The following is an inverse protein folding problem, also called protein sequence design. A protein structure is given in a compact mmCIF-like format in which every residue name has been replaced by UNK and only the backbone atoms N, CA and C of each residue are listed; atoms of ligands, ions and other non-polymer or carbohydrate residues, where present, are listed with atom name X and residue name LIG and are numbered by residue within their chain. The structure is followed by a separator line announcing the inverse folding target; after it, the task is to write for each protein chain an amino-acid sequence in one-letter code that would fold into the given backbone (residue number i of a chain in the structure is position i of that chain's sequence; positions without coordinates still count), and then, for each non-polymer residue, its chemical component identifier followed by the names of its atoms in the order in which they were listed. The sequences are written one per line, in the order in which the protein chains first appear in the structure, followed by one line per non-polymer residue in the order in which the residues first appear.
data_IF_857008730045
#
_entry.id   IF_857008730045
#
_cell.length_a   1.000
_cell.length_b   1.000
_cell.length_c   1.000
_cell.angle_alpha   90.00
_cell.angle_beta   90.00
_cell.angle_gamma   90.00
#
_symmetry.space_group_name_H-M   'P 1'
#
loop_
_entity.id
_entity.type
_entity.pdbx_description
1 polymer ?
#
# COMPACT_ATOMS: atom_id res chain seq x y z
N UNK A 1 37.98 8.24 -6.36
CA UNK A 1 37.51 9.15 -5.69
C UNK A 1 36.78 7.73 -4.45
N UNK A 2 37.10 7.21 -4.23
CA UNK A 2 36.38 6.36 -2.74
C UNK A 2 37.05 5.96 -2.10
N UNK A 3 38.27 6.39 -1.93
CA UNK A 3 39.63 6.33 -1.00
C UNK A 3 39.55 7.73 0.46
N UNK A 4 38.80 8.80 -0.39
CA UNK A 4 38.72 9.82 0.69
C UNK A 4 37.37 10.04 2.09
N UNK A 5 36.44 8.98 1.33
CA UNK A 5 35.28 9.26 2.78
C UNK A 5 35.44 8.30 3.93
N UNK A 6 36.15 7.14 3.03
CA UNK A 6 36.20 5.81 4.09
C UNK A 6 37.59 6.89 5.54
N UNK A 7 38.19 7.48 4.92
CA UNK A 7 39.39 8.05 5.64
C UNK A 7 38.61 8.79 6.73
N UNK A 8 37.86 9.88 5.82
CA UNK A 8 37.35 11.29 6.90
C UNK A 8 36.54 10.80 7.76
N UNK A 9 35.67 9.74 7.76
CA UNK A 9 35.04 8.93 8.45
C UNK A 9 35.46 8.61 9.98
N UNK A 10 36.67 7.94 9.14
CA UNK A 10 37.37 6.80 10.76
C UNK A 10 38.06 7.91 11.43
N UNK A 11 38.54 8.97 10.93
CA UNK A 11 39.12 10.03 11.58
C UNK A 11 38.33 10.91 12.57
N UNK A 12 37.41 11.12 11.85
CA UNK A 12 36.12 12.02 12.96
C UNK A 12 35.89 11.02 13.70
N UNK A 13 35.01 9.29 13.53
CA UNK A 13 35.04 8.42 14.80
C UNK A 13 36.04 8.65 16.08
N UNK A 14 37.23 8.21 15.44
CA UNK A 14 38.22 8.24 16.10
C UNK A 14 38.87 9.49 16.78
N UNK A 15 38.36 10.50 16.27
CA UNK A 15 38.86 11.86 17.40
C UNK A 15 37.55 12.25 18.14
N UNK A 16 36.06 11.99 17.83
CA UNK A 16 35.29 11.86 18.63
C UNK A 16 35.46 10.97 19.77
N UNK A 17 35.86 9.61 19.46
CA UNK A 17 36.16 8.85 20.83
C UNK A 17 37.28 9.10 21.68
N UNK A 18 38.19 9.66 20.92
CA UNK A 18 39.66 10.28 21.93
C UNK A 18 39.18 11.47 22.42
N UNK A 19 37.93 12.52 22.11
CA UNK A 19 37.27 13.60 22.91
C UNK A 19 36.71 12.58 23.96
N UNK A 20 35.69 11.88 23.59
CA UNK A 20 34.86 11.10 24.84
C UNK A 20 35.34 10.70 25.71
N UNK A 21 36.76 9.78 25.89
CA UNK A 21 37.50 9.31 26.27
C UNK A 21 38.46 10.20 27.38
N UNK A 22 38.98 11.53 27.19
CA UNK A 22 39.39 12.53 27.50
C UNK A 22 38.85 13.09 28.32
N UNK A 23 36.93 13.33 28.12
CA UNK A 23 36.32 14.14 28.88
C UNK A 23 35.71 13.31 30.27
N UNK A 24 35.64 11.76 29.59
CA UNK A 24 35.42 10.66 30.74
C UNK A 24 36.34 10.87 31.45
N UNK A 25 37.59 10.61 31.20
CA UNK A 25 38.50 10.38 32.19
C UNK A 25 39.13 11.77 33.04
N UNK A 26 38.62 13.19 32.86
CA UNK A 26 38.72 14.42 33.66
C UNK A 26 37.33 14.20 34.67
N UNK A 27 36.42 13.05 34.64
CA UNK A 27 35.55 12.33 35.84
C UNK A 27 34.60 13.80 36.41
N UNK A 28 34.86 14.57 34.93
CA UNK A 28 33.17 15.01 35.86
C UNK A 28 31.94 14.94 35.72
N UNK A 29 31.32 15.01 36.92
CA UNK A 29 30.18 14.42 37.39
C UNK A 29 29.20 15.10 36.01
N UNK A 30 29.03 16.40 36.16
CA UNK A 30 27.88 17.19 35.61
C UNK A 30 28.13 16.45 33.47
N UNK A 31 29.40 15.98 33.22
CA UNK A 31 29.49 15.59 31.81
C UNK A 31 29.17 14.30 31.91
N UNK A 32 29.22 13.54 32.81
CA UNK A 32 28.87 12.07 32.77
C UNK A 32 27.69 11.88 32.68
N UNK A 33 26.58 12.47 33.74
CA UNK A 33 25.37 12.58 33.66
C UNK A 33 24.75 13.44 32.13
N UNK A 34 25.32 14.29 31.80
CA UNK A 34 25.08 15.09 30.55
C UNK A 34 24.58 13.81 29.17
N UNK A 35 26.29 12.69 28.84
CA UNK A 35 26.32 11.87 28.63
C UNK A 35 25.37 11.07 28.63
N UNK A 36 25.16 10.36 29.86
CA UNK A 36 23.99 9.46 30.26
C UNK A 36 22.52 10.02 29.78
N UNK A 37 22.12 11.52 29.97
CA UNK A 37 20.54 11.86 29.25
C UNK A 37 20.90 11.96 28.29
N UNK A 38 21.66 12.49 27.29
CA UNK A 38 21.71 12.61 26.11
C UNK A 38 21.20 11.21 25.63
N UNK A 39 22.21 10.00 25.94
CA UNK A 39 22.09 8.38 25.40
C UNK A 39 20.35 7.75 26.01
N UNK A 40 19.92 8.38 27.10
CA UNK A 40 18.73 8.03 27.82
C UNK A 40 18.09 8.79 26.73
N UNK A 41 17.86 9.76 26.34
CA UNK A 41 16.80 10.62 25.26
C UNK A 41 17.29 9.92 23.77
N UNK A 42 18.37 9.65 23.74
CA UNK A 42 18.14 8.78 22.23
C UNK A 42 17.72 7.57 22.27
N UNK A 43 17.84 6.55 23.74
CA UNK A 43 16.86 5.10 23.70
C UNK A 43 15.93 5.62 24.09
N UNK A 44 15.41 6.31 24.89
CA UNK A 44 13.46 6.79 24.97
C UNK A 44 12.91 7.03 24.14
N UNK A 45 13.98 8.19 22.96
CA UNK A 45 12.83 8.75 21.91
C UNK A 45 13.31 8.53 20.92
N UNK A 46 13.25 7.07 20.33
CA UNK A 46 13.38 6.69 18.99
C UNK A 46 12.77 7.79 17.88
N UNK A 47 11.85 8.38 18.72
CA UNK A 47 10.99 9.10 17.37
C UNK A 47 11.01 11.07 18.08
N UNK A 48 11.65 11.86 17.98
CA UNK A 48 10.91 13.06 17.56
C UNK A 48 10.85 12.60 16.12
N UNK A 49 9.61 12.54 16.10
CA UNK A 49 8.88 13.25 14.62
C UNK A 49 9.08 14.18 14.70
N UNK A 50 9.42 15.42 14.24
CA UNK A 50 8.99 16.83 13.87
C UNK A 50 7.31 16.75 12.97
N UNK A 51 6.40 16.96 14.16
CA UNK A 51 5.20 17.21 13.50
C UNK A 51 5.02 18.44 12.87
N UNK A 52 5.48 17.98 11.39
CA UNK A 52 5.37 19.26 10.35
C UNK A 52 5.60 18.75 9.19
N UNK A 53 4.59 18.64 8.36
CA UNK A 53 4.08 18.12 6.96
C UNK A 53 3.90 16.76 6.64
N UNK A 54 2.88 15.91 6.33
CA UNK A 54 3.03 14.88 5.17
C UNK A 54 4.22 14.67 4.39
N UNK A 55 5.30 13.57 4.17
CA UNK A 55 5.47 13.30 3.19
C UNK A 55 5.00 12.91 2.05
N UNK A 56 3.92 12.63 2.20
CA UNK A 56 2.38 12.86 1.26
C UNK A 56 2.15 13.66 0.76
N UNK A 57 2.41 14.72 -0.78
CA UNK A 57 1.55 16.11 -1.38
C UNK A 57 -0.01 15.18 -1.61
N UNK A 58 -0.83 15.84 -1.68
CA UNK A 58 -1.90 15.60 -2.96
C UNK A 58 -2.48 16.85 -3.23
N UNK A 59 -3.30 16.99 -4.78
CA UNK A 59 -3.28 18.16 -5.50
C UNK A 59 -4.45 17.09 -6.68
N UNK A 60 -5.56 18.16 -6.34
CA UNK A 60 -7.03 18.32 -6.53
C UNK A 60 -6.29 18.60 -8.29
N UNK A 61 -6.35 18.13 -9.24
CA UNK A 61 -6.62 18.62 -10.70
C UNK A 61 -7.69 19.24 -11.62
N UNK A 62 -8.32 19.36 -12.76
CA UNK A 62 -9.40 19.62 -12.94
C UNK A 62 -9.92 18.33 -13.57
N UNK A 63 -9.43 17.30 -13.51
CA UNK A 63 -10.01 16.17 -13.82
C UNK A 63 -9.09 14.93 -13.28
N UNK A 64 -8.66 15.21 -11.96
CA UNK A 64 -7.85 14.22 -11.64
C UNK A 64 -7.54 14.48 -9.87
N UNK A 65 -7.51 13.88 -8.83
CA UNK A 65 -6.91 13.74 -7.76
C UNK A 65 -5.33 12.99 -8.14
N UNK A 66 -4.23 13.80 -7.71
CA UNK A 66 -2.74 13.56 -7.15
C UNK A 66 -2.42 13.28 -6.43
N UNK A 67 -1.69 11.96 -5.62
CA UNK A 67 -1.18 11.45 -4.29
C UNK A 67 0.69 11.46 -5.21
N UNK A 68 1.08 12.13 -4.63
CA UNK A 68 2.83 12.26 -4.24
C UNK A 68 3.40 11.92 -3.04
N UNK A 69 3.92 10.53 -3.32
CA UNK A 69 4.96 10.19 -2.17
C UNK A 69 6.35 10.37 -2.73
N UNK A 70 7.19 10.10 -1.67
CA UNK A 70 8.92 9.95 -2.02
C UNK A 70 9.51 8.69 -2.73
N UNK A 71 8.11 7.99 -3.44
CA UNK A 71 8.32 6.43 -3.96
C UNK A 71 7.25 6.38 -5.04
N UNK A 72 5.84 7.00 -5.05
CA UNK A 72 5.16 6.37 -6.10
C UNK A 72 4.85 8.05 -6.18
N UNK A 73 4.09 8.39 -7.45
CA UNK A 73 2.61 9.09 -7.81
C UNK A 73 1.70 8.41 -8.04
N UNK A 74 0.50 8.45 -7.43
CA UNK A 74 -0.82 7.94 -8.13
C UNK A 74 -1.63 8.87 -8.36
N UNK A 75 -2.65 8.42 -8.79
CA UNK A 75 -3.59 9.11 -9.38
C UNK A 75 -4.80 8.65 -9.75
N UNK A 76 -6.13 8.95 -9.12
CA UNK A 76 -7.58 8.87 -9.60
C UNK A 76 -7.81 9.40 -10.34
N UNK A 77 -8.13 8.97 -11.97
CA UNK A 77 -8.70 9.61 -12.94
C UNK A 77 -9.64 10.25 -12.95
N UNK A 78 -9.96 11.35 -14.07
CA UNK A 78 -11.74 11.66 -13.76
C UNK A 78 -12.63 11.74 -12.36
N UNK A 79 -11.80 11.93 -10.83
CA UNK A 79 -12.63 11.42 -10.37
C UNK A 79 -13.34 9.97 -9.86
N UNK A 80 -12.69 9.30 -10.78
CA UNK A 80 -13.35 7.61 -11.07
C UNK A 80 -12.56 6.91 -10.56
N UNK A 81 -12.52 5.13 -10.41
CA UNK A 81 -12.49 4.15 -10.04
C UNK A 81 -11.52 3.74 -10.97
N UNK A 82 -10.41 4.71 -11.77
CA UNK A 82 -9.76 4.75 -13.04
C UNK A 82 -8.37 4.80 -12.19
N UNK A 83 -7.50 4.20 -11.96
CA UNK A 83 -6.34 4.50 -10.95
C UNK A 83 -5.11 4.04 -11.70
N UNK A 84 -4.36 5.44 -12.24
CA UNK A 84 -2.79 5.20 -12.32
C UNK A 84 -1.90 5.55 -11.34
N UNK A 85 -0.67 4.28 -11.58
CA UNK A 85 0.49 4.53 -11.14
C UNK A 85 1.61 4.61 -11.31
N UNK A 86 2.65 4.94 -11.29
CA UNK A 86 4.29 4.94 -11.53
C UNK A 86 4.83 5.23 -10.88
N UNK A 87 6.21 4.67 -10.92
CA UNK A 87 7.45 4.62 -9.72
C UNK A 87 8.35 6.16 -9.72
N UNK A 88 8.39 6.22 -8.32
CA UNK A 88 9.26 7.59 -8.47
C UNK A 88 8.73 8.99 -8.93
N UNK A 89 8.99 10.09 -8.19
CA UNK A 89 8.39 11.48 -8.53
C UNK A 89 9.06 12.07 -10.01
N UNK A 90 9.97 10.88 -10.70
CA UNK A 90 10.83 11.86 -11.92
C UNK A 90 9.60 11.69 -13.13
N UNK A 91 9.89 13.43 -13.16
CA UNK A 91 8.98 13.79 -14.49
C UNK A 91 9.61 12.89 -15.77
N UNK A 92 9.52 12.17 -16.11
CA UNK A 92 9.55 10.72 -17.27
C UNK A 92 8.91 9.76 -17.36
N UNK A 93 8.09 9.83 -18.30
CA UNK A 93 6.97 9.41 -19.28
C UNK A 93 6.87 8.42 -19.37
N UNK A 94 7.84 7.69 -18.60
CA UNK A 94 8.26 6.23 -19.19
C UNK A 94 7.45 4.73 -18.84
N UNK A 95 6.66 4.75 -17.57
CA UNK A 95 6.11 4.11 -17.27
C UNK A 95 4.46 4.22 -16.66
N UNK A 96 3.18 3.72 -17.19
CA UNK A 96 2.36 4.31 -16.33
C UNK A 96 1.49 3.34 -16.50
N UNK A 97 1.43 2.58 -14.74
CA UNK A 97 0.56 1.05 -14.95
C UNK A 97 -1.16 1.71 -14.10
N UNK A 98 -1.90 1.11 -14.60
CA UNK A 98 -3.64 1.53 -14.70
C UNK A 98 -4.07 0.58 -14.07
N UNK A 99 -4.77 0.70 -13.23
CA UNK A 99 -6.14 -0.32 -12.41
C UNK A 99 -6.95 0.49 -12.67
N UNK A 100 -8.34 -0.18 -14.06
CA UNK A 100 -9.27 0.52 -13.56
C UNK A 100 -10.87 -0.52 -13.16
N UNK A 101 -11.71 -0.13 -12.56
CA UNK A 101 -12.69 -0.86 -12.41
C UNK A 101 -13.98 -0.33 -13.27
N UNK A 102 -14.04 -0.81 -14.55
CA UNK A 102 -14.81 -0.40 -15.39
C UNK A 102 -16.72 -1.00 -15.19
N UNK A 103 -17.09 -2.06 -14.53
CA UNK A 103 -18.05 -2.49 -14.16
C UNK A 103 -18.56 -3.46 -13.75
N UNK A 104 -19.70 -3.29 -12.91
CA UNK A 104 -20.17 -4.23 -11.84
C UNK A 104 -21.47 -4.50 -12.30
N UNK A 105 -21.70 -6.02 -11.99
CA UNK A 105 -22.73 -6.52 -12.99
C UNK A 105 -23.21 -7.74 -12.06
N UNK A 106 -24.34 -8.42 -11.85
CA UNK A 106 -25.11 -9.33 -11.50
C UNK A 106 -24.60 -11.18 -12.13
N UNK A 107 -24.47 -11.59 -11.09
CA UNK A 107 -24.29 -13.07 -12.06
C UNK A 107 -25.16 -14.06 -11.37
N UNK A 108 -25.57 -15.10 -12.44
CA UNK A 108 -26.44 -15.75 -12.13
C UNK A 108 -25.72 -17.07 -12.71
N UNK A 109 -25.95 -18.47 -11.73
CA UNK A 109 -25.31 -19.49 -12.89
C UNK A 109 -25.63 -21.33 -11.21
N UNK A 110 -25.07 -21.85 -11.13
CA UNK A 110 -24.95 -23.22 -10.28
C UNK A 110 -24.07 -22.49 -8.98
N UNK A 111 -22.97 -22.17 -9.33
CA UNK A 111 -22.19 -22.22 -8.64
C UNK A 111 -22.05 -20.88 -7.61
N UNK A 112 -21.13 -20.83 -6.77
CA UNK A 112 -21.24 -19.22 -5.61
C UNK A 112 -20.22 -18.12 -6.50
N UNK A 113 -20.09 -18.43 -7.79
CA UNK A 113 -18.81 -17.32 -8.74
C UNK A 113 -18.86 -17.40 -9.63
N UNK A 114 -18.40 -16.27 -10.63
CA UNK A 114 -18.82 -16.25 -12.16
C UNK A 114 -17.54 -16.91 -12.68
N UNK A 115 -18.27 -18.04 -13.52
CA UNK A 115 -17.40 -19.14 -14.14
C UNK A 115 -17.47 -18.46 -15.89
N UNK A 116 -18.15 -18.18 -16.22
CA UNK A 116 -18.44 -17.92 -17.82
C UNK A 116 -19.17 -16.49 -17.88
N UNK A 117 -18.82 -15.57 -18.90
CA UNK A 117 -19.62 -14.29 -19.63
C UNK A 117 -20.83 -14.68 -19.23
N UNK A 118 -21.08 -15.44 -19.98
CA UNK A 118 -22.83 -16.29 -20.41
C UNK A 118 -23.66 -16.52 -18.84
N UNK A 119 -23.04 -16.10 -17.99
CA UNK A 119 -23.40 -16.04 -16.64
C UNK A 119 -24.03 -14.30 -16.04
N UNK A 120 -23.52 -13.63 -16.70
CA UNK A 120 -23.56 -12.38 -16.26
C UNK A 120 -25.24 -11.91 -16.68
N UNK A 121 -25.93 -11.19 -16.36
CA UNK A 121 -27.07 -10.75 -16.31
C UNK A 121 -27.87 -9.93 -15.22
N UNK A 122 -29.04 -9.43 -15.24
CA UNK A 122 -29.61 -8.35 -13.47
C UNK A 122 -29.36 -7.01 -13.89
N UNK A 123 -29.34 -6.63 -12.27
CA UNK A 123 -29.15 -5.51 -12.42
C UNK A 123 -27.17 -4.95 -12.78
N UNK A 124 -27.06 -3.83 -13.73
CA UNK A 124 -25.46 -3.55 -13.76
C UNK A 124 -25.11 -2.04 -13.78
N UNK A 125 -24.08 -1.94 -13.57
CA UNK A 125 -23.96 -0.10 -13.25
C UNK A 125 -22.48 -0.13 -14.23
N UNK A 126 -22.33 0.63 -15.10
CA UNK A 126 -20.94 0.60 -16.26
C UNK A 126 -20.31 2.04 -14.56
N UNK A 127 -19.01 1.52 -13.75
CA UNK A 127 -18.57 2.50 -13.04
C UNK A 127 -18.18 3.89 -13.89
N UNK A 128 -17.11 3.66 -15.05
CA UNK A 128 -16.48 4.49 -15.59
C UNK A 128 -17.43 5.90 -16.68
N UNK A 129 -18.65 5.29 -17.14
CA UNK A 129 -19.68 6.25 -17.76
C UNK A 129 -20.37 7.28 -16.92
N UNK A 130 -20.27 7.15 -15.07
CA UNK A 130 -21.48 7.50 -14.10
C UNK A 130 -20.45 8.27 -13.82
N UNK A 131 -20.95 9.78 -13.24
CA UNK A 131 -20.61 10.88 -12.10
C UNK A 131 -20.37 10.79 -10.98
N UNK A 132 -19.10 10.60 -10.22
CA UNK A 132 -18.33 10.44 -8.83
C UNK A 132 -18.51 11.46 -8.03
N UNK A 133 -19.47 11.41 -6.58
CA UNK A 133 -18.50 11.98 -5.40
C UNK A 133 -17.12 12.15 -5.20
N UNK A 134 -16.23 13.04 -4.79
CA UNK A 134 -15.24 12.46 -4.28
C UNK A 134 -14.69 13.33 -2.70
N UNK A 135 -14.34 12.93 -1.64
CA UNK A 135 -14.07 13.56 -0.81
C UNK A 135 -12.51 13.16 -0.67
N UNK A 136 -11.74 14.16 0.04
CA UNK A 136 -10.20 13.85 0.34
C UNK A 136 -10.10 14.19 1.72
N UNK A 137 -9.61 12.80 2.47
CA UNK A 137 -9.22 13.47 3.84
C UNK A 137 -7.45 13.03 4.21
N UNK A 138 -7.16 14.25 4.56
CA UNK A 138 -5.73 13.80 5.13
C UNK A 138 -5.30 13.99 6.77
N UNK A 139 -4.76 13.03 6.74
CA UNK A 139 -4.41 13.26 8.78
C UNK A 139 -2.58 12.79 8.64
N UNK A 140 -1.95 13.22 9.90
CA UNK A 140 -0.47 13.59 9.79
C UNK A 140 0.58 12.15 9.47
N UNK A 141 -0.32 11.43 8.83
CA UNK A 141 0.38 10.18 8.08
C UNK A 141 -0.35 9.27 6.51
N UNK A 142 -1.78 10.20 6.77
CA UNK A 142 -2.67 9.29 5.55
C UNK A 142 -2.74 10.11 4.98
N UNK A 143 -3.59 10.05 3.39
CA UNK A 143 -4.29 10.55 2.31
C UNK A 143 -5.35 9.60 2.42
N UNK A 144 -6.45 10.08 2.58
CA UNK A 144 -7.56 9.33 2.00
C UNK A 144 -8.28 9.64 1.35
N UNK A 145 -8.76 9.14 -0.38
CA UNK A 145 -9.76 9.04 -1.14
C UNK A 145 -10.65 8.42 -1.21
N UNK A 146 -11.69 9.04 -0.92
CA UNK A 146 -13.28 8.50 -0.80
C UNK A 146 -13.89 8.86 -2.47
N UNK A 147 -14.40 8.19 -3.45
CA UNK A 147 -15.12 8.16 -4.37
C UNK A 147 -16.35 7.44 -4.25
N UNK A 148 -17.30 8.06 -4.15
CA UNK A 148 -18.48 7.76 -3.66
C UNK A 148 -19.71 7.48 -4.94
N UNK A 149 -20.16 6.47 -5.53
CA UNK A 149 -21.15 6.56 -6.52
C UNK A 149 -22.27 6.70 -6.26
N UNK A 150 -23.93 7.42 -6.14
CA UNK A 150 -24.45 7.40 -5.48
C UNK A 150 -25.62 7.35 -6.90
N UNK A 151 -27.45 7.75 -5.91
CA UNK A 151 -28.43 7.80 -6.98
C UNK A 151 -28.59 6.64 -7.54
N UNK A 152 -28.45 5.37 -7.71
CA UNK A 152 -28.57 4.24 -8.57
C UNK A 152 -29.79 3.73 -7.82
N UNK A 153 -30.26 2.44 -8.56
CA UNK A 153 -31.66 2.13 -8.33
C UNK A 153 -31.22 1.41 -6.67
N UNK A 154 -32.56 1.11 -6.21
CA UNK A 154 -32.88 0.70 -4.93
C UNK A 154 -31.95 1.32 -4.19
N UNK A 155 -31.13 2.85 -3.89
CA UNK A 155 -30.12 3.58 -3.13
C UNK A 155 -28.98 2.68 -2.49
N UNK A 156 -28.82 1.39 -4.04
CA UNK A 156 -27.33 1.70 -4.10
C UNK A 156 -26.09 2.27 -3.94
N UNK A 157 -24.99 2.05 -3.65
CA UNK A 157 -24.07 2.96 -2.94
C UNK A 157 -22.58 2.50 -3.51
N UNK A 158 -22.04 2.50 -3.96
CA UNK A 158 -20.71 1.87 -4.90
C UNK A 158 -19.44 3.21 -4.16
N UNK A 159 -18.64 2.40 -3.41
CA UNK A 159 -17.31 3.55 -3.08
C UNK A 159 -16.08 2.93 -3.29
N UNK A 160 -15.20 3.41 -3.75
CA UNK A 160 -13.61 3.24 -3.68
C UNK A 160 -13.21 3.98 -2.53
N UNK A 161 -12.37 3.73 -1.44
CA UNK A 161 -11.70 4.45 -0.45
C UNK A 161 -10.00 3.92 -0.54
N UNK A 162 -9.54 4.70 -1.47
CA UNK A 162 -7.87 4.87 -1.35
C UNK A 162 -6.93 5.48 0.26
N UNK A 163 -6.25 4.59 0.52
CA UNK A 163 -5.60 5.02 1.77
C UNK A 163 -4.20 4.76 1.25
N UNK A 164 -3.25 5.75 1.53
CA UNK A 164 -1.90 5.51 1.24
C UNK A 164 -1.45 6.43 2.48
N UNK A 165 -0.51 5.77 3.29
CA UNK A 165 0.11 5.83 4.33
C UNK A 165 1.67 5.96 4.45
N UNK A 166 2.08 6.74 5.25
CA UNK A 166 3.32 6.65 5.53
C UNK A 166 3.82 5.94 6.51
N UNK A 167 3.51 4.90 7.36
CA UNK A 167 3.39 3.92 8.22
C UNK A 167 2.63 2.85 7.51
N UNK A 168 3.30 1.57 8.03
CA UNK A 168 3.08 0.02 7.88
C UNK A 168 1.59 0.31 8.31
N UNK A 169 0.77 -0.35 7.61
CA UNK A 169 -0.75 -0.71 7.71
C UNK A 169 -1.30 -1.93 7.81
N UNK A 170 -1.57 -2.72 8.80
CA UNK A 170 -1.97 -4.57 8.78
C UNK A 170 -3.02 -4.42 7.19
N UNK A 171 -3.20 -5.35 6.44
CA UNK A 171 -4.53 -5.71 5.79
C UNK A 171 -5.01 -6.77 6.12
N UNK A 172 -6.36 -6.31 6.43
CA UNK A 172 -7.35 -7.14 7.04
C UNK A 172 -7.30 -8.76 6.11
N UNK A 173 -7.73 -9.36 7.00
CA UNK A 173 -8.01 -11.09 6.56
C UNK A 173 -6.62 -11.44 5.48
N UNK A 174 -5.36 -11.29 5.73
CA UNK A 174 -3.81 -10.99 5.64
C UNK A 174 -2.99 -11.18 6.59
N UNK A 175 -1.83 -11.86 6.42
CA UNK A 175 -0.35 -11.00 7.02
C UNK A 175 0.30 -10.38 6.17
N UNK A 176 -0.26 -9.60 5.10
CA UNK A 176 0.78 -8.36 4.52
C UNK A 176 0.29 -7.39 5.43
N UNK A 177 1.60 -6.13 5.20
CA UNK A 177 1.06 -4.70 5.88
C UNK A 177 1.46 -3.96 4.49
N UNK A 178 0.35 -2.62 4.17
CA UNK A 178 0.75 -1.92 3.46
C UNK A 178 2.21 -0.84 3.75
N UNK A 179 2.55 -1.19 2.43
CA UNK A 179 4.18 -0.70 2.06
C UNK A 179 3.87 0.92 2.58
N UNK A 180 4.52 1.42 2.94
CA UNK A 180 4.46 2.70 2.90
C UNK A 180 5.06 4.15 1.92
N UNK A 181 4.64 4.65 1.22
CA UNK A 181 4.62 5.51 0.30
C UNK A 181 4.63 4.91 -0.84
N UNK A 182 5.17 3.33 -1.28
CA UNK A 182 4.69 2.61 -2.05
C UNK A 182 3.23 1.67 -2.65
N UNK A 183 2.72 1.99 -1.99
CA UNK A 183 1.50 1.17 -2.04
C UNK A 183 -0.07 2.19 -1.85
N UNK A 184 -0.92 1.87 -2.60
CA UNK A 184 -2.15 2.16 -1.97
C UNK A 184 -3.15 1.31 -2.21
N UNK A 185 -3.55 1.35 -0.74
CA UNK A 185 -4.57 0.32 -0.53
C UNK A 185 -6.38 0.74 -1.00
N UNK A 186 -6.79 0.01 -1.99
CA UNK A 186 -8.30 0.23 -2.34
C UNK A 186 -9.06 -0.66 -1.59
N UNK A 187 -9.86 0.12 -0.42
CA UNK A 187 -11.64 -0.83 0.11
C UNK A 187 -12.05 -0.01 -0.96
N UNK A 188 -12.56 -1.29 -1.47
CA UNK A 188 -14.40 -1.46 -1.92
C UNK A 188 -15.60 -1.69 -1.27
N UNK A 189 -16.35 -1.11 -1.49
CA UNK A 189 -17.26 -1.15 -0.71
C UNK A 189 -19.04 -1.14 -1.64
N UNK A 190 -19.71 -1.89 -1.10
CA UNK A 190 -21.00 -2.07 -2.16
C UNK A 190 -22.15 -1.87 -0.92
N UNK A 191 -23.08 -0.76 -1.06
CA UNK A 191 -24.05 -1.10 0.49
C UNK A 191 -25.46 -0.89 -0.43
N UNK A 192 -26.23 -1.76 0.22
CA UNK A 192 -27.67 -1.94 -0.11
C UNK A 192 -27.76 -2.54 -1.39
N UNK A 193 -27.52 -3.31 -2.03
CA UNK A 193 -27.33 -3.83 -3.17
C UNK A 193 -28.75 -5.07 -2.91
N UNK A 194 -29.48 -5.00 -3.75
CA UNK A 194 -30.75 -5.76 -3.40
C UNK A 194 -30.74 -6.77 -5.19
N UNK A 195 -31.16 -8.03 -4.61
CA UNK A 195 -30.44 -9.32 -5.83
C UNK A 195 -31.89 -9.09 -6.76
N UNK A 196 -31.59 -9.23 -8.26
CA UNK A 196 -32.99 -10.06 -8.57
C UNK A 196 -32.60 -11.30 -7.99
N UNK A 197 -34.21 -11.85 -8.42
CA UNK A 197 -34.57 -13.05 -7.83
C UNK A 197 -34.34 -13.74 -8.89
N UNK A 198 -33.16 -14.71 -8.28
CA UNK A 198 -32.12 -15.78 -8.80
C UNK A 198 -30.77 -15.81 -9.18
N UNK A 199 -30.37 -14.26 -8.68
CA UNK A 199 -29.35 -13.94 -8.86
C UNK A 199 -28.21 -14.79 -8.10
N UNK A 200 -26.98 -14.76 -7.97
CA UNK A 200 -25.73 -16.15 -7.04
C UNK A 200 -24.71 -14.91 -6.93
N UNK A 201 -24.86 -13.42 -7.22
CA UNK A 201 -24.07 -12.31 -6.25
C UNK A 201 -23.72 -11.79 -7.41
N UNK A 202 -22.69 -10.50 -7.34
CA UNK A 202 -22.57 -9.27 -8.09
C UNK A 202 -20.59 -9.69 -8.71
N UNK A 203 -20.74 -9.30 -9.78
CA UNK A 203 -19.29 -9.32 -10.20
C UNK A 203 -18.29 -7.99 -10.72
N UNK A 204 -17.37 -7.71 -10.29
CA UNK A 204 -16.63 -6.21 -10.58
C UNK A 204 -15.45 -6.93 -11.12
N UNK A 205 -15.86 -6.22 -12.94
CA UNK A 205 -14.68 -5.84 -13.84
C UNK A 205 -13.77 -5.29 -13.28
N UNK A 206 -12.24 -5.70 -13.47
CA UNK A 206 -11.38 -4.36 -13.44
C UNK A 206 -10.53 -4.98 -14.65
N UNK A 207 -9.91 -4.02 -15.37
CA UNK A 207 -8.77 -4.10 -16.30
C UNK A 207 -7.40 -3.46 -15.39
N UNK A 208 -6.41 -4.13 -15.94
CA UNK A 208 -5.16 -3.96 -15.42
C UNK A 208 -3.96 -3.63 -16.93
N UNK A 209 -3.00 -2.66 -16.85
CA UNK A 209 -2.57 -2.80 -17.83
C UNK A 209 -1.45 -1.18 -17.83
N UNK A 210 -0.37 -1.24 -18.70
CA UNK A 210 0.46 -0.32 -18.94
C UNK A 210 0.27 0.52 -19.87
N UNK A 211 -0.34 1.92 -19.84
CA UNK A 211 -0.90 3.20 -19.96
C UNK A 211 -0.15 3.93 -21.21
N UNK A 212 1.00 3.48 -21.88
CA UNK A 212 1.54 4.43 -22.26
C UNK A 212 2.33 3.48 -23.37
N UNK A 213 2.32 2.36 -23.34
CA UNK A 213 2.63 1.18 -24.09
C UNK A 213 4.60 1.41 -24.74
N UNK A 214 4.48 2.17 -24.05
CA UNK A 214 6.78 2.77 -24.45
C UNK A 214 7.35 0.70 -24.11
N UNK A 215 7.27 0.18 -23.46
CA UNK A 215 7.55 -0.72 -23.15
C UNK A 215 7.05 -2.27 -23.48
N UNK A 216 7.81 -3.19 -23.52
CA UNK A 216 6.81 -4.71 -24.18
C UNK A 216 6.71 -4.90 -22.55
N UNK A 217 5.05 -5.14 -21.99
CA UNK A 217 4.99 -5.21 -20.68
C UNK A 217 4.48 -6.61 -20.91
N UNK A 218 4.98 -7.48 -19.59
CA UNK A 218 4.17 -8.92 -19.21
C UNK A 218 3.47 -8.48 -18.28
N UNK A 219 1.89 -8.99 -18.14
CA UNK A 219 1.15 -8.83 -16.88
C UNK A 219 0.61 -10.40 -16.64
N UNK A 220 1.33 -11.03 -15.79
CA UNK A 220 1.30 -12.68 -15.27
C UNK A 220 0.68 -12.56 -13.74
N UNK A 221 -0.15 -13.81 -13.63
CA UNK A 221 -0.64 -14.43 -12.42
C UNK A 221 0.84 -14.65 -11.61
N UNK A 222 0.99 -13.66 -10.55
CA UNK A 222 2.23 -13.66 -9.62
C UNK A 222 1.86 -14.93 -8.17
N UNK A 223 2.55 -15.80 -8.74
CA UNK A 223 2.95 -16.97 -7.92
C UNK A 223 3.36 -17.40 -6.84
N UNK A 224 4.98 -16.44 -6.63
CA UNK A 224 5.47 -15.95 -5.36
C UNK A 224 5.06 -15.06 -4.44
N UNK A 225 3.78 -15.12 -4.18
CA UNK A 225 3.02 -14.07 -2.67
C UNK A 225 3.59 -15.11 -1.46
N UNK A 226 4.41 -14.18 -0.75
CA UNK A 226 4.83 -14.32 0.03
C UNK A 226 3.53 -14.43 1.59
N UNK A 227 2.46 -13.36 1.09
CA UNK A 227 0.74 -13.37 1.80
C UNK A 227 0.23 -14.50 1.76
N UNK A 228 -0.45 -14.95 2.83
CA UNK A 228 -1.40 -15.84 2.99
C UNK A 228 -3.04 -14.99 2.29
N UNK A 229 -3.74 -15.85 1.81
CA UNK A 229 -5.06 -15.34 1.61
C UNK A 229 -5.10 -14.05 0.32
N UNK A 230 -3.91 -14.08 -0.40
CA UNK A 230 -4.01 -12.75 -1.25
C UNK A 230 -3.73 -13.80 -2.94
N UNK A 231 -4.29 -13.20 -4.21
CA UNK A 231 -3.88 -13.41 -5.34
C UNK A 231 -3.31 -12.23 -6.12
N UNK A 232 -2.39 -12.45 -6.67
CA UNK A 232 -1.71 -11.22 -7.85
C UNK A 232 -1.41 -10.96 -9.06
N UNK A 233 -1.55 -9.84 -9.79
CA UNK A 233 -0.68 -9.66 -10.77
C UNK A 233 0.10 -9.11 -10.71
N UNK A 234 1.38 -9.56 -11.31
CA UNK A 234 2.88 -8.92 -11.49
C UNK A 234 2.73 -8.91 -12.88
N UNK A 235 2.88 -6.93 -13.27
CA UNK A 235 3.40 -6.28 -14.11
C UNK A 235 4.69 -5.94 -14.21
N UNK A 236 5.50 -6.59 -15.06
CA UNK A 236 6.81 -6.49 -16.02
C UNK A 236 6.86 -5.57 -16.61
N UNK A 237 7.44 -4.63 -17.02
CA UNK A 237 8.25 -3.57 -17.99
C UNK A 237 9.56 -4.01 -18.17
N UNK A 238 9.47 -4.81 -19.07
CA UNK A 238 11.16 -4.86 -20.04
C UNK A 238 11.73 -3.71 -20.48
N UNK A 239 11.97 -2.79 -19.74
CA UNK A 239 12.98 -1.44 -19.73
C UNK A 239 14.61 -1.81 -19.67
N UNK A 240 14.65 -3.14 -19.85
CA UNK A 240 16.50 -3.46 -20.15
C UNK A 240 16.76 -3.56 -18.25
N UNK A 241 17.75 -2.93 -18.43
CA UNK A 241 18.65 -3.30 -17.17
C UNK A 241 18.51 -3.69 -15.41
N UNK A 242 17.17 -3.09 -15.20
CA UNK A 242 16.59 -2.79 -14.31
C UNK A 242 14.99 -3.23 -14.51
N UNK A 243 14.07 -4.13 -14.79
CA UNK A 243 12.35 -4.12 -14.84
C UNK A 243 12.26 -4.13 -13.63
N UNK A 244 11.77 -2.58 -13.21
CA UNK A 244 10.60 -2.40 -11.95
C UNK A 244 9.29 -3.08 -12.33
N UNK A 245 8.87 -3.41 -11.23
CA UNK A 245 7.79 -4.61 -10.88
C UNK A 245 6.33 -3.92 -10.00
N UNK A 246 5.77 -3.10 -11.16
CA UNK A 246 4.64 -3.46 -10.08
C UNK A 246 3.65 -4.62 -9.48
N UNK A 247 2.77 -4.17 -9.18
CA UNK A 247 1.86 -5.33 -8.45
C UNK A 247 0.26 -4.80 -8.30
N UNK A 248 -0.26 -5.65 -8.88
CA UNK A 248 -1.68 -5.53 -8.14
C UNK A 248 -2.11 -6.86 -7.35
N UNK A 249 -2.47 -6.59 -5.97
CA UNK A 249 -2.93 -8.23 -5.54
C UNK A 249 -4.39 -7.58 -4.76
N UNK A 250 -5.40 -8.49 -4.29
CA UNK A 250 -6.14 -8.70 -3.78
C UNK A 250 -6.78 -9.12 -2.86
N UNK A 251 -7.23 -9.41 -2.01
CA UNK A 251 -7.51 -10.46 -0.57
C UNK A 251 -8.55 -11.27 -1.50
N UNK A 252 -8.15 -12.41 -1.03
CA UNK A 252 -9.46 -13.59 -1.62
C UNK A 252 -10.60 -13.87 -0.28
N UNK A 253 -10.59 -12.76 0.45
CA UNK A 253 -11.69 -12.92 1.27
C UNK A 253 -12.76 -11.49 1.38
N UNK A 254 -13.97 -11.27 1.00
CA UNK A 254 -14.50 -10.21 1.90
C UNK A 254 -15.37 -10.22 2.78
N UNK A 255 -15.59 -9.10 3.42
CA UNK A 255 -16.63 -8.80 4.57
C UNK A 255 -17.73 -8.48 4.34
N UNK A 256 -19.18 -9.42 5.04
CA UNK A 256 -20.19 -9.15 4.32
C UNK A 256 -20.40 -8.23 5.97
N UNK A 257 -21.90 -7.17 5.76
CA UNK A 257 -22.26 -6.58 6.68
C UNK A 257 -23.86 -6.62 6.09
N UNK A 258 -24.83 -6.79 7.28
CA UNK A 258 -26.04 -6.40 7.62
C UNK A 258 -26.03 -5.07 8.08
N UNK A 259 -26.16 -3.48 7.12
CA UNK A 259 -26.43 -2.47 7.64
C UNK A 259 -24.58 -2.10 7.66
N UNK A 260 -24.92 -2.05 9.35
CA UNK A 260 -23.54 -1.67 9.98
C UNK A 260 -22.86 -3.16 11.02
N UNK A 261 -23.72 -4.09 11.01
CA UNK A 261 -23.56 -4.93 12.04
C UNK A 261 -22.59 -6.04 10.80
N UNK A 262 -21.35 -6.66 11.38
CA UNK A 262 -21.05 -7.53 10.84
C UNK A 262 -21.62 -8.78 10.64
N UNK A 263 -21.37 -9.69 9.24
CA UNK A 263 -22.79 -10.97 9.25
C UNK A 263 -21.27 -12.07 8.90
N UNK A 264 -20.62 -12.12 8.00
CA UNK A 264 -19.88 -13.43 7.79
C UNK A 264 -18.79 -12.42 6.94
N UNK A 265 -17.38 -13.45 6.56
CA UNK A 265 -16.63 -13.05 5.75
C UNK A 265 -17.15 -14.81 5.00
N UNK A 266 -16.50 -14.04 3.62
CA UNK A 266 -17.06 -14.99 2.35
C UNK A 266 -15.63 -15.32 1.09
N UNK A 267 -15.27 -16.17 0.89
CA UNK A 267 -14.03 -16.38 -0.28
C UNK A 267 -14.81 -15.46 -1.70
N UNK A 268 -14.09 -14.57 -2.05
CA UNK A 268 -14.25 -14.14 -3.58
C UNK A 268 -14.26 -14.51 -4.28
N UNK A 269 -14.25 -14.76 -5.70
CA UNK A 269 -13.83 -15.89 -6.60
C UNK A 269 -13.19 -14.73 -8.09
N UNK A 270 -12.01 -15.24 -8.60
CA UNK A 270 -11.74 -14.72 -9.59
C UNK A 270 -11.57 -15.16 -11.24
N UNK A 271 -11.64 -14.94 -12.04
CA UNK A 271 -12.04 -15.28 -13.52
C UNK A 271 -11.65 -14.22 -14.33
N UNK A 272 -11.12 -14.75 -15.33
CA UNK A 272 -10.89 -14.15 -16.41
C UNK A 272 -10.86 -14.10 -18.17
N UNK A 273 -12.33 -13.72 -18.23
CA UNK A 273 -12.28 -13.85 -19.66
C UNK A 273 -12.03 -12.75 -20.65
N UNK A 274 -10.69 -12.83 -22.24
CA UNK A 274 -10.50 -12.16 -22.71
C UNK A 274 -11.61 -11.42 -23.68
N UNK A 275 -12.16 -10.20 -23.85
CA UNK A 275 -12.97 -9.75 -24.56
C UNK A 275 -12.29 -10.08 -26.07
N UNK A 276 -13.61 -10.39 -26.95
CA UNK A 276 -13.06 -10.42 -28.60
C UNK A 276 -12.85 -9.16 -29.37
N UNK A 277 -12.60 -7.70 -28.40
CA UNK A 277 -12.52 -6.67 -29.52
C UNK A 277 -11.77 -6.25 -28.57
N UNK A 278 -11.03 -6.29 -27.84
CA UNK A 278 -8.99 -5.90 -27.14
C UNK A 278 -8.70 -5.22 -28.44
N UNK A 279 -8.27 -4.30 -28.37
CA UNK A 279 -7.63 -3.70 -29.44
C UNK A 279 -6.20 -4.28 -29.64
N UNK A 280 -5.59 -4.85 -30.96
CA UNK A 280 -4.27 -5.56 -31.09
C UNK A 280 -3.49 -4.59 -30.64
N UNK A 281 -2.32 -4.89 -29.56
CA UNK A 281 -1.24 -4.98 -29.02
C UNK A 281 -1.53 -4.11 -28.01
N UNK A 282 -3.00 -3.90 -27.38
CA UNK A 282 -2.84 -4.13 -25.63
C UNK A 282 -2.72 -4.85 -24.71
N UNK A 283 -1.46 -5.32 -23.76
CA UNK A 283 -1.23 -6.57 -23.25
C UNK A 283 -2.05 -5.98 -21.89
N UNK A 284 -3.61 -6.45 -21.84
CA UNK A 284 -4.52 -5.86 -20.63
C UNK A 284 -4.75 -7.33 -19.94
N UNK A 285 -5.08 -7.08 -19.02
CA UNK A 285 -5.77 -8.40 -18.34
C UNK A 285 -6.96 -7.83 -17.65
N UNK A 286 -8.30 -8.63 -17.74
CA UNK A 286 -9.45 -8.32 -17.22
C UNK A 286 -9.68 -9.32 -16.26
N UNK A 287 -9.10 -8.61 -14.73
CA UNK A 287 -9.75 -9.77 -13.48
C UNK A 287 -11.51 -9.65 -13.48
N UNK A 288 -12.03 -10.56 -13.33
CA UNK A 288 -13.68 -10.83 -13.01
C UNK A 288 -13.59 -10.70 -11.09
N UNK A 289 -13.83 -9.93 -10.25
CA UNK A 289 -13.72 -10.41 -8.96
C UNK A 289 -15.48 -10.92 -8.46
N UNK A 290 -15.66 -12.11 -8.01
CA UNK A 290 -17.02 -12.26 -7.70
C UNK A 290 -17.57 -12.39 -6.20
N UNK A 291 -18.06 -11.69 -6.33
CA UNK A 291 -18.75 -11.37 -4.66
C UNK A 291 -20.41 -12.47 -4.39
N UNK A 292 -20.73 -13.83 -3.84
CA UNK A 292 -21.18 -14.37 -3.67
C UNK A 292 -22.57 -13.41 -3.16
N UNK A 293 -24.18 -13.83 -3.56
CA UNK A 293 -25.06 -13.82 -2.13
C UNK A 293 -25.24 -14.35 -1.28
N UNK A 294 -25.01 -13.51 -0.15
CA UNK A 294 -24.73 -14.15 1.30
C UNK A 294 -26.63 -13.65 2.14
N UNK A 295 -26.82 -13.10 1.44
CA UNK A 295 -28.26 -12.18 2.04
C UNK A 295 -28.30 -11.43 1.09
N UNK A 296 -30.22 -11.23 0.79
CA UNK A 296 -30.53 -10.43 0.25
C UNK A 296 -30.50 -9.00 0.06
N UNK A 297 -30.08 -8.47 1.25
CA UNK A 297 -29.41 -7.42 1.03
C UNK A 297 -28.02 -7.14 1.32
N UNK A 298 -26.92 -6.36 0.68
CA UNK A 298 -25.77 -6.72 0.60
C UNK A 298 -24.66 -5.39 1.46
N UNK A 299 -23.91 -4.86 1.98
CA UNK A 299 -23.31 -4.14 2.56
C UNK A 299 -21.37 -5.02 2.20
N UNK A 300 -20.86 -5.07 1.02
CA UNK A 300 -19.27 -5.71 1.18
C UNK A 300 -18.25 -4.70 1.20
N UNK A 301 -17.47 -5.29 2.14
CA UNK A 301 -15.77 -4.45 1.78
C UNK A 301 -14.77 -5.40 1.57
N UNK A 302 -13.92 -5.21 0.66
CA UNK A 302 -13.18 -5.88 -0.01
C UNK A 302 -12.02 -5.17 0.03
N UNK A 303 -10.57 -5.83 -0.47
CA UNK A 303 -9.54 -5.00 -0.19
C UNK A 303 -8.52 -5.64 -1.31
N UNK A 304 -8.40 -4.22 -2.13
CA UNK A 304 -7.53 -4.24 -3.46
C UNK A 304 -5.84 -3.87 -3.13
N UNK A 305 -4.50 -3.67 -3.63
CA UNK A 305 -3.51 -3.03 -3.26
C UNK A 305 -3.17 -2.93 -4.68
N UNK A 306 -2.66 -1.68 -4.96
CA UNK A 306 -1.58 -1.11 -5.93
C UNK A 306 -0.89 -0.41 -5.94
N UNK A 307 1.06 -1.16 -6.24
CA UNK A 307 1.83 -0.64 -5.25
C UNK A 307 3.11 -0.82 -6.41
N UNK A 308 4.32 -0.46 -6.49
CA UNK A 308 5.93 -1.06 -7.10
C UNK A 308 6.65 -1.40 -5.75
N UNK A 309 7.62 -2.31 -5.93
CA UNK A 309 8.51 -2.88 -5.50
C UNK A 309 9.45 -3.37 -6.21
N UNK A 310 10.36 -2.48 -5.68
CA UNK A 310 11.78 -2.78 -6.30
C UNK A 310 12.65 -4.04 -5.78
N UNK A 311 13.49 -4.98 -6.95
CA UNK A 311 13.33 -6.29 -6.58
C UNK A 311 13.92 -6.68 -5.25
N UNK A 312 14.59 -5.64 -4.77
CA UNK A 312 15.82 -5.61 -3.78
C UNK A 312 15.70 -5.04 -2.16
N UNK A 313 14.54 -4.59 -2.20
CA UNK A 313 13.47 -4.75 -0.48
C UNK A 313 13.54 -6.35 0.07
N UNK A 314 14.73 -6.49 0.91
CA UNK A 314 14.97 -7.05 1.68
C UNK A 314 14.47 -6.41 3.04
N UNK A 315 13.88 -7.29 3.99
CA UNK A 315 12.96 -7.04 5.09
C UNK A 315 13.95 -6.03 6.03
N UNK A 316 14.14 -4.65 5.66
CA UNK A 316 15.37 -4.03 6.46
C UNK A 316 14.98 -3.08 6.90
N UNK A 317 13.74 -2.53 7.30
CA UNK A 317 13.14 -1.93 8.75
C UNK A 317 13.21 -2.57 9.82
N UNK A 318 13.11 -3.93 10.21
CA UNK A 318 12.53 -4.72 11.13
C UNK A 318 14.07 -4.40 11.55
N UNK A 319 15.06 -5.26 10.92
CA UNK A 319 16.48 -5.17 11.33
C UNK A 319 17.20 -4.10 12.02
N UNK A 320 16.50 -2.65 11.10
CA UNK A 320 17.11 -1.29 11.78
C UNK A 320 16.53 -1.24 12.98
N UNK A 321 15.28 -1.28 13.50
CA UNK A 321 14.54 -1.12 14.88
C UNK A 321 14.49 -1.72 15.96
N UNK A 322 15.65 -3.03 15.84
CA UNK A 322 16.24 -3.65 16.99
C UNK A 322 18.00 -3.53 17.45
N UNK A 323 18.32 -2.76 16.38
CA UNK A 323 19.56 -2.38 16.19
C UNK A 323 20.03 -0.73 17.23
N UNK A 324 19.19 -0.07 17.09
CA UNK A 324 19.52 1.24 17.44
C UNK A 324 19.13 0.88 19.37
N UNK A 325 17.91 -0.09 19.44
CA UNK A 325 18.08 0.41 21.32
C UNK A 325 19.16 -0.60 21.91
N UNK A 326 19.13 -1.94 21.30
CA UNK A 326 20.40 -2.91 21.47
C UNK A 326 22.04 -1.89 21.64
N UNK A 327 22.63 -1.48 20.82
CA UNK A 327 23.79 -0.43 20.23
C UNK A 327 23.50 0.46 21.75
N UNK A 328 22.22 1.37 21.57
CA UNK A 328 22.09 2.13 22.97
C UNK A 328 22.41 1.48 24.55
N UNK A 329 22.03 0.52 24.31
CA UNK A 329 21.48 -0.32 26.16
C UNK A 329 22.99 -0.64 25.85
N UNK A 330 23.92 -1.39 24.66
CA UNK A 330 25.55 -1.41 25.67
C UNK A 330 26.27 -0.52 25.88
N UNK A 331 26.08 0.60 25.33
CA UNK A 331 27.01 1.79 25.73
C UNK A 331 26.35 2.01 26.84
N UNK A 332 25.17 2.34 27.17
CA UNK A 332 25.04 2.66 28.74
C UNK A 332 25.22 1.81 29.85
N UNK A 333 25.30 0.49 29.60
CA UNK A 333 26.22 -0.79 30.47
C UNK A 333 27.36 -0.35 30.93
N UNK A 334 27.93 0.06 29.55
CA UNK A 334 29.27 -0.06 29.23
C UNK A 334 29.97 1.43 30.48
N UNK A 335 28.96 2.91 30.33
CA UNK A 335 29.04 4.08 30.81
C UNK A 335 29.31 3.53 32.56
N UNK A 336 28.01 2.74 32.77
CA UNK A 336 28.04 2.04 34.36
C UNK A 336 29.03 1.80 34.93
N UNK A 337 29.71 0.68 34.15
CA UNK A 337 30.56 -0.63 34.59
C UNK A 337 31.50 0.47 34.90
N UNK A 338 31.96 0.96 33.92
CA UNK A 338 32.94 2.18 34.48
C UNK A 338 33.12 2.64 35.66
N UNK A 339 31.86 3.45 35.65
CA UNK A 339 31.58 4.56 36.90
C UNK A 339 31.64 3.42 38.22
N UNK A 340 31.03 2.29 38.17
CA UNK A 340 30.82 1.26 39.46
C UNK A 340 32.17 0.49 39.63
N UNK A 341 33.02 -0.19 38.69
CA UNK A 341 34.25 -0.93 38.88
C UNK A 341 35.09 0.19 39.59
N UNK A 342 35.36 0.99 39.67
CA UNK A 342 36.14 1.96 40.15
C UNK A 342 36.08 2.80 41.65
N UNK A 343 34.57 2.13 42.15
CA UNK A 343 34.23 2.34 43.37
C UNK A 343 34.60 1.42 44.03
N UNK A 344 34.56 0.25 43.48
CA UNK A 344 34.74 -1.10 44.31
C UNK A 344 36.48 -1.50 44.60
N UNK A 345 36.84 -0.38 44.17
CA UNK A 345 38.67 -0.38 44.55
C UNK A 345 38.87 0.71 45.25
N UNK A 346 38.13 0.95 46.28
CA UNK A 346 38.46 1.91 47.18
C UNK A 346 38.46 1.48 49.01
#
# INVERSE_FOLDING_TARGET
MFKSIVTYTIIRNYIEVRYLNMLIKKRNPVIISLVLLVLTVFVASPYLKVDGAAFIGFGTGFNEITVTTQKMTFKALNYKPDFALWHDNISVSAEEYRLSFMKIQEYFGSDDYLNNSDELGGISYDLLANEWDYEVTEDSFNVVINLTLSGLANNVIIQFIVNISELEIPIENTDALLQPFSEAQITIVVKNWKFTAGAKGIALKSEVFESMNINYVDIVNYTYIPYSNVEALQIQSNAGYNPEKAFVYWVNDADYYNDSTYYNTSKIGSSYFNETNDPPGEDKIHPWFSYPKINESLTINHVCVFGIYDRNTYPSNQVRNYIIPIIGSILIVNVLVIVFRRKAWK
#
